data_IF_700561987125
#
_entry.id   IF_700561987125
#
_cell.length_a   1.000
_cell.length_b   1.000
_cell.length_c   1.000
_cell.angle_alpha   90.00
_cell.angle_beta   90.00
_cell.angle_gamma   90.00
#
_symmetry.space_group_name_H-M   'P 1'
#
loop_
_entity.id
_entity.type
_entity.pdbx_description
1 polymer ?
#
# COMPACT_ATOMS: atom_id res chain seq x y z
N UNK A 1 -34.27 6.65 -12.74
CA UNK A 1 -33.16 5.94 -12.68
C UNK A 1 -32.68 4.30 -13.08
N UNK A 2 -33.90 3.39 -13.31
CA UNK A 2 -33.91 2.23 -13.55
C UNK A 2 -33.14 1.52 -14.75
N UNK A 3 -33.70 2.54 -16.20
CA UNK A 3 -33.38 2.35 -17.71
C UNK A 3 -31.82 1.58 -17.84
N UNK A 4 -30.82 2.29 -17.11
CA UNK A 4 -29.16 1.82 -17.56
C UNK A 4 -29.15 0.22 -16.72
N UNK A 5 -29.32 0.09 -15.68
CA UNK A 5 -29.33 -0.87 -15.10
C UNK A 5 -29.99 -2.07 -15.84
N UNK A 6 -31.10 -1.73 -16.68
CA UNK A 6 -31.87 -3.07 -17.30
C UNK A 6 -30.85 -3.65 -18.24
N UNK A 7 -30.80 -1.96 -19.46
CA UNK A 7 -29.60 -2.12 -20.43
C UNK A 7 -28.28 -2.60 -19.84
N UNK A 8 -27.57 -3.33 -19.06
CA UNK A 8 -26.42 -3.40 -18.90
C UNK A 8 -26.58 -5.13 -18.31
N UNK A 9 -28.11 -5.38 -17.69
CA UNK A 9 -28.52 -6.71 -17.06
C UNK A 9 -28.37 -7.60 -18.54
N UNK A 10 -29.48 -6.92 -19.67
CA UNK A 10 -29.84 -7.55 -20.63
C UNK A 10 -28.12 -7.61 -21.40
N UNK A 11 -27.20 -6.32 -21.15
CA UNK A 11 -25.79 -6.95 -22.27
C UNK A 11 -24.99 -7.95 -21.10
N UNK A 12 -25.26 -8.02 -19.90
CA UNK A 12 -24.68 -8.84 -18.96
C UNK A 12 -24.89 -9.90 -19.60
N UNK A 13 -26.59 -10.43 -19.61
CA UNK A 13 -26.90 -12.02 -20.40
C UNK A 13 -26.42 -12.71 -21.63
N UNK A 14 -26.50 -11.05 -22.87
CA UNK A 14 -25.63 -11.19 -24.30
C UNK A 14 -24.52 -11.91 -24.03
N UNK A 15 -23.12 -10.98 -23.23
CA UNK A 15 -21.82 -11.47 -23.19
C UNK A 15 -21.69 -13.13 -22.99
N UNK A 16 -22.93 -13.44 -21.89
CA UNK A 16 -22.74 -14.64 -21.12
C UNK A 16 -22.60 -16.00 -22.04
N UNK A 17 -23.94 -15.68 -22.91
CA UNK A 17 -24.10 -16.38 -24.06
C UNK A 17 -23.11 -16.73 -25.38
N UNK A 18 -22.80 -15.53 -25.74
CA UNK A 18 -21.83 -15.21 -27.01
C UNK A 18 -20.50 -15.90 -25.99
N UNK A 19 -19.83 -15.86 -25.00
CA UNK A 19 -18.77 -16.33 -24.09
C UNK A 19 -19.17 -17.80 -24.04
N UNK A 20 -20.28 -18.34 -23.94
CA UNK A 20 -20.24 -20.00 -24.08
C UNK A 20 -20.21 -20.13 -25.23
N UNK A 21 -20.96 -19.63 -26.45
CA UNK A 21 -20.86 -20.01 -27.72
C UNK A 21 -19.25 -20.14 -28.49
N UNK A 22 -18.49 -18.82 -27.92
CA UNK A 22 -16.91 -19.10 -28.22
C UNK A 22 -16.17 -20.12 -27.66
N UNK A 23 -16.47 -20.86 -26.31
CA UNK A 23 -15.72 -21.88 -25.42
C UNK A 23 -14.81 -20.99 -25.08
N UNK A 24 -15.14 -19.27 -24.83
CA UNK A 24 -14.34 -18.50 -23.68
C UNK A 24 -14.42 -18.77 -22.20
N UNK A 25 -13.36 -19.05 -21.53
CA UNK A 25 -13.40 -19.29 -20.55
C UNK A 25 -12.53 -17.98 -19.77
N UNK A 26 -13.40 -17.73 -18.60
CA UNK A 26 -12.53 -16.51 -17.85
C UNK A 26 -10.90 -17.31 -17.19
N UNK A 27 -10.06 -16.38 -16.84
CA UNK A 27 -8.85 -16.88 -16.19
C UNK A 27 -9.63 -17.28 -15.02
N UNK A 28 -9.06 -18.47 -14.60
CA UNK A 28 -9.75 -19.08 -13.64
C UNK A 28 -9.71 -18.15 -11.95
N UNK A 29 -10.25 -17.89 -10.98
CA UNK A 29 -9.75 -17.13 -9.71
C UNK A 29 -9.01 -17.63 -9.63
N UNK A 30 -9.31 -18.97 -9.52
CA UNK A 30 -7.39 -19.83 -8.71
C UNK A 30 -6.34 -19.63 -9.50
N UNK A 31 -5.98 -19.41 -10.57
CA UNK A 31 -4.95 -18.81 -11.41
C UNK A 31 -4.68 -17.39 -10.69
N UNK A 32 -5.72 -16.15 -10.89
CA UNK A 32 -5.58 -14.92 -9.99
C UNK A 32 -4.62 -14.80 -8.69
N UNK A 33 -5.16 -16.08 -7.70
CA UNK A 33 -4.83 -16.11 -6.41
C UNK A 33 -3.33 -16.51 -6.64
N UNK A 34 -3.15 -17.58 -7.13
CA UNK A 34 -1.88 -18.37 -7.38
C UNK A 34 -0.74 -17.38 -7.97
N UNK A 35 -1.20 -16.56 -8.86
CA UNK A 35 -0.29 -15.33 -9.48
C UNK A 35 -0.11 -14.72 -8.44
N UNK A 36 -1.39 -13.92 -7.62
CA UNK A 36 -0.86 -13.13 -6.25
C UNK A 36 -0.05 -13.70 -5.13
N UNK A 37 -0.20 -14.70 -5.02
CA UNK A 37 0.58 -15.69 -4.40
C UNK A 37 2.01 -15.71 -4.28
N UNK A 38 2.14 -15.97 -5.54
CA UNK A 38 3.80 -15.73 -5.68
C UNK A 38 4.16 -14.52 -6.09
N UNK A 39 3.41 -14.00 -6.27
CA UNK A 39 4.16 -12.51 -6.26
C UNK A 39 4.42 -11.77 -5.15
N UNK A 40 3.42 -12.26 -4.09
CA UNK A 40 3.46 -12.22 -3.01
C UNK A 40 4.50 -12.63 -1.95
N UNK A 41 5.03 -13.34 -2.39
CA UNK A 41 6.39 -14.33 -2.12
C UNK A 41 7.83 -14.20 -2.85
N UNK A 42 7.51 -13.30 -3.59
CA UNK A 42 9.19 -12.85 -4.39
C UNK A 42 9.07 -13.88 -5.30
N UNK A 43 8.11 -15.27 -5.56
CA UNK A 43 8.80 -15.88 -6.63
C UNK A 43 8.64 -15.84 -8.07
N UNK A 44 9.47 -15.01 -8.84
CA UNK A 44 9.42 -14.56 -10.03
C UNK A 44 9.47 -15.98 -10.65
N UNK A 45 9.86 -17.16 -10.75
CA UNK A 45 9.56 -17.80 -11.54
C UNK A 45 9.02 -18.58 -11.74
N UNK A 46 8.02 -19.16 -10.77
CA UNK A 46 6.40 -19.23 -10.45
C UNK A 46 5.32 -17.91 -11.25
N UNK A 47 5.69 -17.28 -11.13
CA UNK A 47 4.84 -16.07 -11.30
C UNK A 47 4.83 -15.95 -12.84
N UNK A 48 6.29 -15.71 -13.68
CA UNK A 48 5.88 -15.52 -15.31
C UNK A 48 5.18 -17.15 -15.73
N UNK A 49 5.74 -18.09 -15.27
CA UNK A 49 4.90 -19.54 -15.71
C UNK A 49 3.72 -19.39 -15.34
N UNK A 50 3.26 -18.87 -14.48
CA UNK A 50 1.46 -18.67 -14.02
C UNK A 50 1.19 -17.66 -15.01
N UNK A 51 1.52 -16.18 -15.52
CA UNK A 51 1.20 -15.55 -16.40
C UNK A 51 1.39 -15.84 -17.64
N UNK A 52 2.34 -16.45 -18.31
CA UNK A 52 2.48 -17.14 -19.37
C UNK A 52 1.10 -18.52 -19.95
N UNK A 53 0.55 -18.93 -18.96
CA UNK A 53 -0.10 -19.79 -19.18
C UNK A 53 -1.72 -18.67 -18.79
N UNK A 54 -1.91 -18.24 -18.14
CA UNK A 54 -2.80 -16.82 -18.54
C UNK A 54 -3.00 -16.48 -19.61
N UNK A 55 -1.82 -16.04 -20.06
CA UNK A 55 -1.96 -15.61 -21.85
C UNK A 55 -2.24 -16.67 -22.87
N UNK A 56 -1.59 -17.36 -22.56
CA UNK A 56 -2.34 -18.75 -23.44
C UNK A 56 -3.50 -18.54 -23.68
N UNK A 57 -4.28 -18.51 -23.02
CA UNK A 57 -6.31 -18.67 -22.53
C UNK A 57 -6.27 -17.28 -23.48
N UNK A 58 -7.54 -17.49 -24.57
CA UNK A 58 -8.02 -16.59 -25.16
C UNK A 58 -8.40 -15.23 -24.15
N UNK A 59 -7.37 -14.21 -25.07
CA UNK A 59 -8.09 -12.90 -23.81
C UNK A 59 -9.38 -12.37 -23.89
N UNK A 60 -10.20 -11.55 -23.12
CA UNK A 60 -11.97 -11.24 -23.43
C UNK A 60 -11.49 -9.66 -24.06
N UNK A 61 -12.05 -9.73 -25.19
CA UNK A 61 -11.91 -8.72 -26.07
C UNK A 61 -12.83 -7.50 -25.33
N UNK A 62 -12.36 -6.47 -24.63
CA UNK A 62 -13.11 -6.08 -23.88
C UNK A 62 -13.37 -4.39 -24.11
N UNK A 63 -12.99 -3.68 -25.54
CA UNK A 63 -13.58 -2.83 -26.35
C UNK A 63 -13.48 -2.75 -27.94
N UNK A 64 -13.61 -1.79 -28.00
CA UNK A 64 -13.87 -1.57 -29.87
C UNK A 64 -12.74 -2.15 -30.93
N UNK A 65 -11.04 -1.81 -30.22
CA UNK A 65 -9.94 -2.32 -30.87
C UNK A 65 -9.27 -3.64 -30.40
N UNK A 66 -8.55 -3.71 -30.60
CA UNK A 66 -7.51 -5.34 -29.93
C UNK A 66 -6.85 -4.63 -29.29
N UNK A 67 -6.12 -3.36 -29.55
CA UNK A 67 -4.95 -3.29 -28.69
C UNK A 67 -5.85 -2.20 -27.24
N UNK A 68 -6.75 -1.79 -27.77
CA UNK A 68 -7.78 -1.06 -26.39
C UNK A 68 -7.72 -2.03 -25.65
N UNK A 69 -8.34 -3.13 -26.17
CA UNK A 69 -8.92 -4.11 -25.08
C UNK A 69 -7.75 -4.92 -24.23
N UNK A 70 -6.49 -5.01 -25.06
CA UNK A 70 -4.83 -5.32 -24.51
C UNK A 70 -4.82 -4.61 -22.86
N UNK A 71 -4.60 -3.29 -23.25
CA UNK A 71 -4.74 -2.08 -22.44
C UNK A 71 -5.59 -2.29 -21.26
N UNK A 72 -6.71 -2.68 -21.52
CA UNK A 72 -7.71 -2.30 -20.62
C UNK A 72 -7.19 -3.99 -19.65
N UNK A 73 -6.70 -5.08 -20.30
CA UNK A 73 -6.28 -6.01 -19.42
C UNK A 73 -5.07 -5.65 -18.42
N UNK A 74 -4.46 -5.13 -19.32
CA UNK A 74 -2.85 -4.37 -18.52
C UNK A 74 -3.46 -3.72 -17.23
N UNK A 75 -4.25 -3.00 -17.31
CA UNK A 75 -4.38 -1.96 -15.71
C UNK A 75 -5.33 -2.98 -15.11
N UNK A 76 -6.05 -4.05 -15.24
CA UNK A 76 -6.02 -5.24 -13.96
C UNK A 76 -5.02 -5.69 -13.89
N UNK A 77 -4.37 -6.12 -14.54
CA UNK A 77 -3.05 -6.90 -14.14
C UNK A 77 -1.98 -6.25 -13.51
N UNK A 78 -1.63 -4.57 -14.32
CA UNK A 78 -1.37 -3.54 -12.89
C UNK A 78 -1.78 -3.62 -11.50
N UNK A 79 -3.14 -3.19 -11.42
CA UNK A 79 -4.21 -3.66 -10.40
C UNK A 79 -3.72 -5.30 -9.51
N UNK A 80 -3.93 -6.21 -10.23
CA UNK A 80 -3.65 -7.46 -9.29
C UNK A 80 -1.88 -7.01 -8.57
N UNK A 81 -1.13 -6.59 -9.51
CA UNK A 81 0.43 -6.84 -8.72
C UNK A 81 0.26 -5.59 -7.59
N UNK A 82 -0.42 -4.60 -8.02
CA UNK A 82 0.02 -3.82 -6.33
C UNK A 82 -0.70 -4.21 -5.59
N UNK A 83 -1.64 -5.07 -5.40
CA UNK A 83 -2.17 -5.58 -4.30
C UNK A 83 -1.67 -6.54 -3.90
N UNK A 84 -0.50 -7.40 -4.80
CA UNK A 84 -0.17 -8.49 -3.92
C UNK A 84 1.24 -8.23 -3.48
N UNK A 85 1.60 -7.33 -4.00
CA UNK A 85 2.75 -6.44 -3.39
C UNK A 85 2.65 -5.65 -2.10
N UNK A 86 1.66 -5.28 -1.85
CA UNK A 86 1.36 -4.95 -1.01
C UNK A 86 1.00 -5.53 0.19
N UNK A 87 0.19 -6.56 -0.64
CA UNK A 87 0.17 -8.08 0.59
C UNK A 87 1.48 -8.52 0.76
N UNK A 88 2.52 -8.70 0.27
CA UNK A 88 3.94 -8.97 0.64
C UNK A 88 4.96 -8.38 1.63
N UNK A 89 3.87 -7.19 2.13
CA UNK A 89 4.49 -5.59 2.61
C UNK A 89 5.38 -4.70 2.31
N UNK A 90 5.00 -4.61 1.33
CA UNK A 90 5.04 -3.22 0.78
C UNK A 90 4.28 -2.03 0.91
N UNK A 91 4.60 -0.69 1.45
CA UNK A 91 4.06 0.18 1.89
C UNK A 91 2.72 0.56 0.68
N UNK A 92 1.60 0.62 0.89
CA UNK A 92 0.66 1.58 -0.39
C UNK A 92 1.21 2.59 -1.23
N UNK A 93 1.68 3.34 -0.48
CA UNK A 93 2.09 4.81 -1.35
C UNK A 93 3.12 4.41 -2.19
N UNK A 94 4.10 3.44 -2.02
CA UNK A 94 4.85 2.90 -2.75
C UNK A 94 4.35 2.44 -3.84
N UNK A 95 3.76 1.17 -3.84
CA UNK A 95 3.02 0.25 -4.69
C UNK A 95 1.78 1.47 -5.69
N UNK A 96 1.34 1.98 -5.09
CA UNK A 96 0.58 2.96 -5.97
C UNK A 96 1.25 3.96 -6.80
N UNK A 97 2.00 4.45 -6.49
CA UNK A 97 2.84 5.14 -7.27
C UNK A 97 3.64 4.41 -8.29
N UNK A 98 4.40 3.35 -8.01
CA UNK A 98 4.60 2.62 -9.39
C UNK A 98 3.37 1.83 -10.32
N UNK A 99 2.34 1.52 -9.97
CA UNK A 99 0.95 1.70 -10.43
C UNK A 99 1.00 2.31 -11.26
N UNK A 100 0.72 3.77 -10.85
CA UNK A 100 1.06 5.09 -11.76
C UNK A 100 1.44 5.20 -12.59
N UNK A 101 2.66 5.04 -13.02
CA UNK A 101 3.78 5.07 -13.81
C UNK A 101 3.33 4.06 -15.20
N UNK A 102 2.92 2.62 -14.68
CA UNK A 102 3.07 1.88 -15.46
C UNK A 102 1.35 2.01 -15.81
N UNK A 103 0.24 2.92 -15.71
CA UNK A 103 -0.58 2.80 -16.11
C UNK A 103 -1.16 4.25 -17.10
N UNK A 104 0.00 4.70 -16.83
CA UNK A 104 0.50 5.95 -17.78
C UNK A 104 1.28 5.14 -18.98
N UNK A 105 2.50 4.48 -18.72
CA UNK A 105 3.08 4.01 -20.20
C UNK A 105 1.84 2.84 -20.61
N UNK A 106 0.83 2.10 -19.91
CA UNK A 106 0.39 1.46 -20.52
C UNK A 106 -0.79 2.43 -21.51
N UNK A 107 -1.35 2.97 -21.55
CA UNK A 107 -1.76 4.21 -21.81
C UNK A 107 -1.47 4.97 -23.39
N UNK A 108 -0.02 4.99 -23.15
CA UNK A 108 1.04 5.56 -24.48
C UNK A 108 1.43 4.99 -25.40
N UNK A 109 1.37 3.13 -25.06
CA UNK A 109 1.60 2.22 -25.83
C UNK A 109 0.65 2.23 -27.31
N UNK A 110 0.98 2.16 -28.64
CA UNK A 110 0.50 1.73 -29.41
C UNK A 110 0.54 0.47 -30.29
N UNK A 111 1.32 -0.52 -29.87
CA UNK A 111 1.59 -1.70 -30.22
C UNK A 111 1.16 -2.99 -29.22
N UNK A 112 0.68 -3.95 -29.74
CA UNK A 112 0.23 -5.10 -29.47
C UNK A 112 1.85 -5.66 -28.77
N UNK A 113 2.68 -5.88 -29.39
CA UNK A 113 4.01 -6.38 -29.15
C UNK A 113 4.64 -5.70 -28.24
N UNK A 114 4.57 -4.96 -27.93
CA UNK A 114 5.18 -3.40 -26.73
C UNK A 114 4.17 -3.56 -25.55
N UNK A 115 3.09 -3.77 -25.50
CA UNK A 115 2.52 -4.16 -24.74
C UNK A 115 2.51 -5.20 -24.10
N UNK A 116 2.44 -6.64 -24.76
CA UNK A 116 2.79 -7.96 -24.14
C UNK A 116 4.06 -8.06 -23.55
N UNK A 117 5.33 -7.32 -23.99
CA UNK A 117 6.42 -7.14 -23.58
C UNK A 117 6.42 -6.65 -22.18
N UNK A 118 5.68 -5.52 -22.02
CA UNK A 118 5.29 -4.71 -20.76
C UNK A 118 4.80 -5.08 -19.66
N UNK A 119 3.99 -5.89 -19.89
CA UNK A 119 2.66 -7.08 -19.03
C UNK A 119 3.89 -8.09 -17.98
N UNK A 120 4.78 -8.32 -18.68
CA UNK A 120 6.44 -9.56 -18.39
C UNK A 120 7.18 -8.27 -17.62
N UNK A 121 7.83 -7.26 -18.55
CA UNK A 121 8.55 -6.07 -17.85
C UNK A 121 7.85 -5.70 -16.17
N UNK A 122 6.85 -5.24 -16.09
CA UNK A 122 5.75 -4.43 -15.42
C UNK A 122 6.05 -5.91 -13.80
N UNK A 123 5.26 -7.11 -14.23
CA UNK A 123 5.74 -8.07 -13.53
C UNK A 123 7.61 -8.37 -12.79
N UNK A 124 7.94 -8.39 -13.40
CA UNK A 124 9.12 -8.43 -12.81
C UNK A 124 9.50 -7.20 -12.30
N UNK A 125 9.27 -6.08 -12.44
CA UNK A 125 9.25 -4.92 -11.98
C UNK A 125 8.89 -4.58 -10.21
N UNK A 126 7.35 -5.64 -10.50
CA UNK A 126 6.77 -5.45 -9.14
C UNK A 126 7.35 -6.24 -7.89
N UNK A 127 7.87 -7.42 -8.96
CA UNK A 127 8.47 -8.45 -7.58
C UNK A 127 9.85 -8.21 -7.13
N UNK A 128 10.57 -7.19 -8.30
CA UNK A 128 12.11 -6.90 -7.93
C UNK A 128 11.94 -5.62 -6.77
N UNK A 129 10.89 -4.67 -6.66
CA UNK A 129 10.54 -4.04 -5.47
C UNK A 129 9.84 -4.75 -4.23
N UNK A 130 9.91 -5.52 -4.26
CA UNK A 130 9.23 -6.32 -3.05
C UNK A 130 10.76 -7.48 -3.02
N UNK A 131 11.29 -7.71 -3.73
CA UNK A 131 12.50 -8.36 -3.51
C UNK A 131 13.75 -7.37 -2.65
N UNK A 132 13.70 -6.16 -2.80
CA UNK A 132 15.00 -5.02 -2.75
C UNK A 132 14.11 -4.35 -1.56
N UNK A 133 12.77 -4.37 -0.94
CA UNK A 133 12.81 -3.51 -0.47
C UNK A 133 13.01 -4.54 1.37
N UNK A 134 13.67 -4.29 2.65
CA UNK A 134 13.93 -4.76 3.41
C UNK A 134 12.53 -4.92 4.08
N UNK A 135 12.42 -6.69 3.87
CA UNK A 135 10.80 -6.94 4.23
C UNK A 135 10.70 -6.26 5.72
N UNK A 136 9.28 -5.88 5.82
CA UNK A 136 9.60 -5.29 7.11
C UNK A 136 9.81 -6.78 8.83
N UNK A 137 10.38 -6.46 9.07
CA UNK A 137 10.36 -7.61 10.10
C UNK A 137 9.15 -7.66 11.01
N UNK A 138 8.36 -7.07 10.72
CA UNK A 138 6.91 -6.98 11.26
C UNK A 138 5.48 -7.52 10.54
N UNK A 139 5.07 -8.54 10.65
CA UNK A 139 3.70 -8.85 10.34
C UNK A 139 3.03 -8.25 10.03
N UNK A 140 2.33 -8.55 8.19
CA UNK A 140 1.28 -7.36 7.62
C UNK A 140 0.30 -6.43 8.82
N UNK A 141 -0.11 -7.50 9.69
CA UNK A 141 -1.02 -6.38 11.02
C UNK A 141 -0.30 -5.01 11.40
N UNK A 142 1.15 -5.31 12.21
CA UNK A 142 1.70 -4.33 12.83
C UNK A 142 2.39 -3.33 11.64
N UNK A 143 2.31 -3.82 10.38
CA UNK A 143 3.12 -2.81 9.53
C UNK A 143 1.97 -2.00 9.34
N UNK A 144 0.72 -2.51 9.04
CA UNK A 144 -0.51 -1.32 8.58
C UNK A 144 -0.51 -0.38 9.85
N UNK A 145 -0.58 -1.14 11.25
CA UNK A 145 -0.45 -0.64 12.43
C UNK A 145 0.37 0.61 12.55
N UNK A 146 1.40 0.65 11.88
CA UNK A 146 2.70 1.77 11.79
C UNK A 146 2.41 2.43 10.76
N UNK A 147 2.13 1.82 9.65
CA UNK A 147 1.54 2.89 8.52
C UNK A 147 0.50 3.82 8.86
N UNK A 148 -0.68 3.30 9.79
CA UNK A 148 -1.68 4.26 10.03
C UNK A 148 -1.21 5.25 11.24
N UNK A 149 -0.53 4.60 12.12
CA UNK A 149 0.20 5.58 12.83
C UNK A 149 0.83 6.73 12.43
N UNK A 150 1.20 6.57 11.36
CA UNK A 150 2.48 7.47 10.74
C UNK A 150 1.43 8.19 9.67
N UNK A 151 0.52 8.59 8.86
CA UNK A 151 -0.33 9.24 8.64
C UNK A 151 -0.82 9.60 9.22
N UNK A 152 -1.34 9.57 10.29
CA UNK A 152 -2.51 10.26 11.45
C UNK A 152 -1.71 10.69 12.46
N UNK A 153 -0.41 11.23 12.56
CA UNK A 153 0.13 11.01 13.99
C UNK A 153 0.09 12.13 14.50
N UNK A 154 -0.47 13.34 13.83
CA UNK A 154 -1.01 14.91 14.09
C UNK A 154 -2.47 14.23 14.61
N UNK A 155 -3.15 13.30 14.42
CA UNK A 155 -5.01 12.94 14.86
C UNK A 155 -4.57 12.55 15.98
N UNK A 156 -5.79 12.46 16.88
CA UNK A 156 -6.13 11.49 18.08
C UNK A 156 -6.26 10.11 17.67
N UNK A 157 -4.68 9.67 18.25
CA UNK A 157 -4.81 7.77 17.79
C UNK A 157 -4.92 6.99 19.19
N UNK A 158 -6.05 6.29 19.10
CA UNK A 158 -6.46 5.31 20.50
C UNK A 158 -5.99 4.14 19.64
N UNK A 159 -5.81 3.17 21.05
CA UNK A 159 -5.80 2.05 20.57
C UNK A 159 -6.76 1.34 19.87
N UNK A 160 -8.31 1.80 19.97
CA UNK A 160 -9.63 1.42 19.23
C UNK A 160 -9.59 1.94 17.84
N UNK A 161 -9.01 2.91 17.23
CA UNK A 161 -9.15 3.45 16.25
C UNK A 161 -7.88 2.59 15.03
N UNK A 162 -6.78 2.38 16.02
CA UNK A 162 -5.78 1.64 15.11
C UNK A 162 -6.18 0.33 14.99
N UNK A 163 -7.20 -0.47 16.26
CA UNK A 163 -7.38 -1.89 16.24
C UNK A 163 -8.49 -1.94 14.71
N UNK A 164 -9.65 -0.83 14.85
CA UNK A 164 -10.35 -1.07 13.83
C UNK A 164 -9.97 -0.78 12.40
N UNK A 165 -9.27 -0.02 12.28
CA UNK A 165 -7.94 0.11 10.81
C UNK A 165 -7.44 -1.87 10.51
N UNK A 166 -7.24 -2.11 11.56
CA UNK A 166 -6.56 -3.23 11.20
C UNK A 166 -7.12 -4.63 11.08
N UNK A 167 -8.92 -4.70 11.76
CA UNK A 167 -9.33 -5.29 11.49
C UNK A 167 -9.40 -6.51 12.78
N UNK A 168 -8.81 -6.15 13.54
CA UNK A 168 -8.29 -6.87 15.34
C UNK A 168 -9.04 -6.49 16.05
N UNK A 169 -8.68 -7.43 16.91
CA UNK A 169 -9.35 -6.71 18.37
C UNK A 169 -8.00 -6.04 18.86
N UNK A 170 -8.64 -5.17 19.84
CA UNK A 170 -7.39 -4.38 20.02
C UNK A 170 -6.22 -4.71 21.60
N UNK A 171 -6.71 -6.15 21.61
CA UNK A 171 -5.49 -6.49 23.14
C UNK A 171 -4.83 -7.12 22.59
N UNK A 172 -5.38 -8.03 21.11
CA UNK A 172 -4.29 -8.44 20.44
C UNK A 172 -3.40 -7.95 19.62
N UNK A 173 -4.15 -6.66 19.01
CA UNK A 173 -2.97 -5.88 18.59
C UNK A 173 -1.59 -5.09 19.77
N UNK A 174 -2.18 -4.90 20.47
CA UNK A 174 -1.70 -4.48 22.00
C UNK A 174 -0.49 -5.62 22.36
N UNK A 175 -0.83 -7.00 22.23
CA UNK A 175 0.03 -7.95 22.78
C UNK A 175 1.49 -8.43 21.25
N UNK A 176 0.63 -8.39 20.26
CA UNK A 176 1.41 -8.48 18.84
C UNK A 176 2.32 -7.35 18.34
N UNK A 177 2.18 -6.46 18.21
CA UNK A 177 2.65 -4.84 18.29
C UNK A 177 4.01 -4.82 19.43
N UNK A 178 3.62 -5.32 20.78
CA UNK A 178 4.54 -5.40 21.79
C UNK A 178 5.78 -6.25 21.72
N UNK A 179 4.93 -7.58 21.12
CA UNK A 179 6.11 -8.68 20.72
C UNK A 179 6.65 -8.44 19.52
N UNK A 180 6.42 -7.74 18.60
CA UNK A 180 7.07 -7.94 17.25
C UNK A 180 8.10 -6.32 17.07
N UNK A 181 7.45 -5.23 17.66
CA UNK A 181 8.19 -4.02 18.22
C UNK A 181 9.10 -3.69 18.92
N UNK A 182 8.64 -4.43 20.48
CA UNK A 182 9.72 -4.78 21.40
C UNK A 182 9.00 -3.41 22.10
N UNK A 183 8.57 -2.49 21.92
CA UNK A 183 7.64 -1.29 22.65
C UNK A 183 6.10 -1.25 22.60
N UNK A 184 5.15 -1.31 23.67
CA UNK A 184 3.88 -0.62 23.14
C UNK A 184 3.46 0.35 22.72
N UNK A 185 2.67 0.32 21.78
CA UNK A 185 2.11 0.99 20.84
C UNK A 185 2.11 2.38 21.42
N UNK A 186 1.74 3.12 22.78
CA UNK A 186 1.47 4.04 23.41
C UNK A 186 2.71 4.98 23.12
N UNK A 187 4.46 4.22 23.60
CA UNK A 187 5.23 4.84 23.30
C UNK A 187 6.11 4.59 21.96
N UNK A 188 5.67 4.06 20.95
CA UNK A 188 5.91 3.80 19.80
C UNK A 188 5.19 5.44 19.18
N UNK A 189 3.82 5.68 19.24
CA UNK A 189 3.24 7.10 18.90
C UNK A 189 3.87 8.41 19.81
N UNK A 190 4.71 8.04 21.16
CA UNK A 190 4.70 9.11 21.48
C UNK A 190 6.89 9.60 21.04
N UNK A 191 7.00 8.27 21.02
CA UNK A 191 8.53 8.36 19.95
C UNK A 191 8.47 8.72 18.87
N UNK A 192 7.53 8.24 17.85
CA UNK A 192 7.49 9.15 16.79
C UNK A 192 6.73 10.58 16.94
N UNK A 193 5.86 10.94 17.14
CA UNK A 193 5.92 12.44 18.05
C UNK A 193 7.03 13.11 18.15
N UNK A 194 7.50 12.44 19.19
CA UNK A 194 8.93 13.27 19.74
C UNK A 194 10.11 13.00 18.15
N UNK A 195 9.91 12.40 17.33
CA UNK A 195 11.12 11.94 16.36
C UNK A 195 10.54 13.43 15.19
N UNK A 196 9.45 13.31 15.26
CA UNK A 196 8.79 14.36 14.10
C UNK A 196 8.93 16.14 14.80
N UNK A 197 8.66 16.20 16.17
CA UNK A 197 8.65 17.52 16.96
C UNK A 197 9.75 18.10 16.98
N UNK A 198 11.19 17.29 16.48
CA UNK A 198 12.61 17.63 16.46
C UNK A 198 12.75 18.92 14.84
N UNK A 199 12.37 18.10 13.57
CA UNK A 199 11.92 18.81 12.42
C UNK A 199 11.93 20.57 13.16
N UNK A 200 10.47 20.58 13.77
CA UNK A 200 9.49 21.88 13.79
C UNK A 200 10.73 22.94 15.01
N UNK A 201 11.16 22.10 15.85
CA UNK A 201 12.51 22.50 16.92
C UNK A 201 13.78 23.27 16.08
N UNK A 202 14.06 22.41 14.99
CA UNK A 202 15.53 22.93 14.15
C UNK A 202 15.36 24.45 13.22
N UNK A 203 13.68 24.15 12.31
CA UNK A 203 13.27 24.94 11.01
C UNK A 203 12.26 25.77 11.70
N UNK A 204 11.80 26.10 12.65
CA UNK A 204 10.68 27.25 13.35
C UNK A 204 10.83 27.44 14.95
N UNK A 205 10.34 28.96 14.70
CA UNK A 205 10.56 29.82 15.72
C UNK A 205 9.23 29.59 16.76
N UNK A 206 8.30 28.32 16.78
CA UNK A 206 6.99 28.59 17.10
C UNK A 206 7.58 28.00 18.84
N UNK A 207 6.41 28.37 19.32
CA UNK A 207 6.96 28.32 21.10
C UNK A 207 6.92 26.48 21.38
N UNK A 208 8.02 25.82 22.73
CA UNK A 208 8.03 24.74 22.86
C UNK A 208 6.33 24.27 23.37
N UNK A 209 5.39 25.55 23.96
CA UNK A 209 3.82 24.76 24.23
C UNK A 209 3.15 24.75 22.67
N UNK A 210 3.58 25.95 21.73
CA UNK A 210 2.64 25.41 20.45
C UNK A 210 2.98 24.06 19.81
N UNK A 211 4.30 23.56 19.69
CA UNK A 211 4.90 22.35 19.49
C UNK A 211 4.35 21.35 20.00
N UNK A 212 4.33 21.54 21.21
CA UNK A 212 3.88 19.96 22.48
C UNK A 212 2.24 19.89 21.75
N UNK A 213 1.47 21.23 21.40
CA UNK A 213 -0.24 21.18 21.33
C UNK A 213 -0.05 20.39 20.00
N UNK A 214 0.83 20.82 18.99
CA UNK A 214 0.73 20.49 17.61
C UNK A 214 0.31 18.94 17.62
N UNK A 215 1.68 18.27 18.26
CA UNK A 215 2.04 16.57 18.20
C UNK A 215 1.06 15.69 19.52
N UNK A 216 -0.40 16.97 19.50
CA UNK A 216 -1.30 16.50 20.59
C UNK A 216 -0.94 15.87 22.06
N UNK A 217 0.50 16.54 22.64
CA UNK A 217 0.86 16.26 24.49
C UNK A 217 -0.03 17.11 24.96
N UNK A 218 -0.47 16.83 26.28
CA UNK A 218 -1.75 17.09 26.44
C UNK A 218 -1.17 18.58 27.64
N UNK A 219 -0.09 18.65 27.47
CA UNK A 219 0.63 20.05 28.30
C UNK A 219 2.35 19.97 28.01
N UNK A 220 3.51 21.24 27.53
CA UNK A 220 4.31 21.17 27.89
C UNK A 220 5.78 20.23 28.55
N UNK A 221 4.91 20.61 29.61
CA UNK A 221 6.00 19.57 30.97
C UNK A 221 5.73 18.21 30.48
N UNK A 222 5.05 17.86 30.06
CA UNK A 222 4.83 16.28 29.49
C UNK A 222 5.55 16.05 28.40
N UNK A 223 5.24 17.07 27.70
CA UNK A 223 6.13 16.87 26.17
C UNK A 223 7.89 16.87 26.36
N UNK A 224 8.05 17.77 27.59
CA UNK A 224 9.52 17.59 27.71
C UNK A 224 10.10 16.49 28.31
N UNK A 225 9.11 16.02 29.16
CA UNK A 225 9.70 14.37 30.46
C UNK A 225 9.64 13.60 28.59
N UNK A 226 8.97 13.59 28.00
CA UNK A 226 9.12 12.68 26.67
C UNK A 226 10.05 12.42 26.18
N UNK A 227 10.57 13.79 25.03
CA UNK A 227 11.62 14.41 24.53
C UNK A 227 12.77 13.44 25.39
N UNK A 228 12.68 13.92 26.58
CA UNK A 228 13.95 14.38 27.60
C UNK A 228 14.05 12.13 27.56
N UNK A 229 13.20 11.49 27.79
CA UNK A 229 13.23 10.30 27.70
C UNK A 229 13.98 9.56 26.69
N UNK A 230 13.86 9.99 25.49
CA UNK A 230 14.08 9.63 23.96
C UNK A 230 15.17 10.08 23.63
N UNK A 231 15.56 11.52 23.51
CA UNK A 231 16.64 11.96 23.25
C UNK A 231 17.70 12.72 24.17
N UNK A 232 17.65 12.05 25.32
CA UNK A 232 18.39 12.48 26.40
C UNK A 232 18.43 13.83 27.11
N UNK A 233 18.27 14.94 25.99
CA UNK A 233 18.02 16.08 26.96
C UNK A 233 16.49 17.08 26.31
N UNK A 234 16.69 18.15 27.18
CA UNK A 234 15.34 19.18 26.49
C UNK A 234 14.81 19.14 25.32
N UNK A 235 13.81 19.60 25.12
CA UNK A 235 13.38 20.16 23.70
C UNK A 235 13.92 21.75 23.22
N UNK A 236 14.50 22.57 25.03
CA UNK A 236 14.83 23.47 24.47
C UNK A 236 16.51 23.56 24.43
N UNK A 237 17.24 22.64 25.19
CA UNK A 237 18.86 22.39 24.95
C UNK A 237 18.59 21.84 23.73
N UNK A 238 18.06 20.42 23.13
CA UNK A 238 18.24 20.21 21.40
C UNK A 238 17.83 21.27 20.22
N UNK A 239 16.48 22.59 20.94
CA UNK A 239 16.90 23.36 19.97
C UNK A 239 17.97 24.36 19.53
N UNK A 240 18.36 24.46 20.89
CA UNK A 240 19.47 25.87 21.11
C UNK A 240 20.79 25.23 20.54
N UNK A 241 20.95 23.70 20.47
CA UNK A 241 22.13 23.53 20.19
C UNK A 241 22.10 23.01 18.53
N UNK A 242 20.53 22.70 17.75
CA UNK A 242 20.59 22.45 16.15
C UNK A 242 19.88 23.46 15.60
N UNK A 243 19.55 24.38 15.78
CA UNK A 243 18.54 25.68 15.31
C UNK A 243 19.31 26.34 14.40
N UNK A 244 18.97 26.01 13.25
CA UNK A 244 19.12 26.76 11.99
C UNK A 244 18.96 27.85 11.66
N UNK A 245 19.89 29.05 11.84
CA UNK A 245 19.30 30.43 11.42
C UNK A 245 18.76 30.93 10.66
#
# INVERSE_FOLDING_TARGET
>A
MYKNRDRLNTQFIRLQLENKQRGYLHPSFLMETRLQNAIKNADLTQAIKILENINKDQRPVLSTTTIRSLKNSLICSCTLFTRAIIAGGIHPEKAFTLSDVYIVEIESLESIDALADLEYEMLQHFIEVLSNEDISPYSNTINQAISYINENILTDLTLQKISDHCYVNHSYLSHLFKKEVGISIVKYINKKRVEEAKYMLIHTKSSITEIALLFLFCNQSYFTAQFKLYEGMTPKEFRDKHFLK
#
